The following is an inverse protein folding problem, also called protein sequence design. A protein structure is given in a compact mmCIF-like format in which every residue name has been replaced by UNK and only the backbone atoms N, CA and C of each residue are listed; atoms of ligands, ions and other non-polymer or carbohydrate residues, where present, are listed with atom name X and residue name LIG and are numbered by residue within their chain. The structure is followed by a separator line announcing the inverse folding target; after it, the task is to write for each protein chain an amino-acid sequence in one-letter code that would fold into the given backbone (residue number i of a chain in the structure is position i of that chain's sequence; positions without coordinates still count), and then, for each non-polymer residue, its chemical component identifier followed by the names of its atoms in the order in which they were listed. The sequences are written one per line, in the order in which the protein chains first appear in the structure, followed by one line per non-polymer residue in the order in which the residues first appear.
data_IF_536255642738
#
_entry.id   IF_536255642738
#
_cell.length_a   1.000
_cell.length_b   1.000
_cell.length_c   1.000
_cell.angle_alpha   90.00
_cell.angle_beta   90.00
_cell.angle_gamma   90.00
#
_symmetry.space_group_name_H-M   'P 1'
#
loop_
_entity.id
_entity.type
_entity.pdbx_description
1 polymer ?
#
# COMPACT_ATOMS: atom_id res chain seq x y z
N UNK A 1 33.54 9.15 16.02
CA UNK A 1 34.86 8.68 16.30
C UNK A 1 36.27 9.87 15.84
N UNK A 2 37.50 8.75 16.10
CA UNK A 2 38.30 9.81 15.72
C UNK A 2 38.30 11.04 14.04
N UNK A 3 37.93 10.20 13.34
CA UNK A 3 37.50 10.53 12.38
C UNK A 3 36.34 11.34 11.32
N UNK A 4 35.68 11.61 12.77
CA UNK A 4 34.59 12.84 12.98
C UNK A 4 33.30 12.14 12.38
N UNK A 5 32.91 10.38 12.57
CA UNK A 5 32.06 9.75 11.88
C UNK A 5 31.00 9.80 12.99
N UNK A 6 29.67 10.03 13.05
CA UNK A 6 28.72 9.54 14.30
C UNK A 6 28.96 8.06 14.05
N UNK A 7 29.06 7.85 15.64
CA UNK A 7 28.54 6.72 16.22
C UNK A 7 28.01 6.48 17.27
N UNK A 8 26.92 5.61 17.38
CA UNK A 8 25.96 5.46 18.58
C UNK A 8 24.66 6.12 18.23
N UNK A 9 24.10 6.35 19.41
CA UNK A 9 22.75 7.11 19.33
C UNK A 9 22.68 8.69 19.28
N UNK A 10 21.63 9.00 18.52
CA UNK A 10 21.52 10.59 18.25
C UNK A 10 19.56 10.55 18.43
N UNK A 11 19.36 11.52 18.86
CA UNK A 11 17.99 12.02 18.99
C UNK A 11 18.01 13.06 18.41
N UNK A 12 16.71 13.25 17.59
CA UNK A 12 16.28 14.92 17.47
C UNK A 12 14.99 14.72 17.98
N UNK A 13 14.62 16.48 17.96
CA UNK A 13 13.49 17.01 18.62
C UNK A 13 12.91 17.86 18.03
N UNK A 14 11.21 17.49 17.84
CA UNK A 14 10.72 18.67 17.83
C UNK A 14 10.81 20.38 18.41
N UNK A 15 10.45 21.32 17.21
CA UNK A 15 10.82 22.32 18.30
C UNK A 15 10.20 22.84 20.03
N UNK A 16 9.71 22.24 19.87
CA UNK A 16 8.19 22.11 21.79
C UNK A 16 9.23 21.48 22.29
N UNK A 17 10.30 20.66 21.84
CA UNK A 17 11.41 20.00 22.97
C UNK A 17 10.97 18.38 22.95
N UNK A 18 10.07 17.97 22.28
CA UNK A 18 9.42 16.31 22.05
C UNK A 18 10.55 15.78 20.86
N UNK A 19 10.60 14.31 21.42
CA UNK A 19 11.62 13.73 20.49
C UNK A 19 10.65 13.16 19.12
N UNK A 20 11.31 13.78 17.90
CA UNK A 20 10.45 13.59 16.71
C UNK A 20 11.64 12.56 16.05
N UNK A 21 12.68 11.88 16.51
CA UNK A 21 13.40 10.74 15.77
C UNK A 21 14.77 10.30 16.43
N UNK A 22 14.81 9.24 16.66
CA UNK A 22 15.53 8.18 17.22
C UNK A 22 16.80 7.64 15.91
N UNK A 23 18.12 7.47 16.34
CA UNK A 23 18.22 7.04 14.84
C UNK A 23 19.86 6.16 15.79
N UNK A 24 20.34 4.80 15.45
CA UNK A 24 21.63 4.36 15.96
C UNK A 24 22.50 4.61 14.66
N UNK A 25 23.43 5.33 14.94
CA UNK A 25 25.20 5.39 13.81
C UNK A 25 25.84 4.39 13.84
N UNK A 26 26.45 3.55 13.22
CA UNK A 26 28.17 2.92 12.93
C UNK A 26 28.42 3.98 11.74
N UNK A 27 29.89 3.87 12.10
CA UNK A 27 30.56 4.70 11.13
C UNK A 27 30.27 5.75 10.43
N UNK A 28 28.99 6.89 10.44
CA UNK A 28 28.30 7.75 10.15
C UNK A 28 26.99 7.22 9.31
N UNK A 29 26.73 6.13 9.33
CA UNK A 29 25.63 5.47 8.71
C UNK A 29 24.49 4.89 10.00
N UNK A 30 23.52 5.18 9.60
CA UNK A 30 22.36 4.57 10.49
C UNK A 30 22.16 3.07 10.19
N UNK A 31 22.31 2.46 11.56
CA UNK A 31 22.08 1.04 11.45
C UNK A 31 21.06 0.49 12.83
N UNK A 32 20.69 -0.89 12.70
CA UNK A 32 19.99 -1.17 13.72
C UNK A 32 18.65 -0.60 13.67
N UNK A 33 17.88 0.08 14.09
CA UNK A 33 16.35 0.83 14.25
C UNK A 33 16.51 2.44 14.03
N UNK A 34 15.56 2.48 13.26
CA UNK A 34 15.41 4.59 13.20
C UNK A 34 13.92 4.24 13.65
N UNK A 35 13.64 5.04 14.54
CA UNK A 35 12.10 4.96 15.32
C UNK A 35 11.64 6.97 15.13
N UNK A 36 10.99 6.74 14.39
CA UNK A 36 9.82 8.27 14.14
C UNK A 36 8.73 8.34 15.29
N UNK A 37 8.48 9.66 15.47
CA UNK A 37 7.56 9.71 17.02
C UNK A 37 6.32 11.16 16.41
N UNK A 38 5.42 11.15 16.37
CA UNK A 38 4.21 12.68 16.28
C UNK A 38 4.36 12.84 17.47
N UNK A 39 4.20 14.08 17.12
CA UNK A 39 3.69 15.36 18.11
C UNK A 39 3.61 15.19 19.50
N UNK A 40 2.78 14.16 19.98
CA UNK A 40 1.80 13.73 20.49
C UNK A 40 3.21 12.84 21.16
N UNK A 41 4.15 12.70 20.97
CA UNK A 41 5.04 11.72 21.76
C UNK A 41 4.75 10.32 21.41
N UNK A 42 3.62 9.32 20.75
CA UNK A 42 3.24 8.36 20.56
C UNK A 42 4.36 7.82 18.91
N UNK A 43 4.50 6.48 18.95
CA UNK A 43 5.75 5.94 17.69
C UNK A 43 4.96 6.34 16.18
N UNK A 44 5.46 6.89 15.57
CA UNK A 44 5.19 6.96 13.61
C UNK A 44 5.41 5.89 12.86
N UNK A 45 6.97 5.21 12.92
CA UNK A 45 7.45 4.06 12.56
C UNK A 45 8.12 3.54 13.04
N UNK A 46 8.84 2.37 12.84
CA UNK A 46 9.91 1.23 13.33
C UNK A 46 10.39 1.07 11.91
N UNK A 47 11.28 1.47 11.56
CA UNK A 47 12.15 1.13 10.44
C UNK A 47 13.42 0.66 10.91
N UNK A 48 13.75 -0.70 10.30
CA UNK A 48 15.30 -1.39 10.43
C UNK A 48 16.50 -0.89 9.38
N UNK A 49 17.51 -0.42 9.66
CA UNK A 49 18.38 -0.47 8.92
C UNK A 49 19.89 -0.87 9.05
N UNK A 50 19.83 -1.19 7.74
CA UNK A 50 21.33 -1.93 7.62
C UNK A 50 22.27 -0.86 6.70
N UNK A 51 23.38 0.03 6.99
CA UNK A 51 24.63 0.64 6.32
C UNK A 51 23.41 1.91 5.65
N UNK A 52 23.00 2.27 6.46
CA UNK A 52 22.29 3.89 5.83
C UNK A 52 20.84 3.32 5.19
N UNK A 53 20.71 2.01 4.78
CA UNK A 53 19.24 1.40 4.00
C UNK A 53 18.24 0.76 4.67
N UNK A 54 17.23 1.14 4.94
CA UNK A 54 16.09 0.33 5.33
C UNK A 54 15.89 -0.94 4.53
N UNK A 55 16.24 -2.07 5.78
CA UNK A 55 16.52 -3.27 5.53
C UNK A 55 15.84 -4.65 6.79
N UNK A 56 14.76 -5.40 6.84
CA UNK A 56 14.13 -5.31 7.63
C UNK A 56 12.75 -5.43 8.11
N UNK A 57 12.28 -5.79 8.74
CA UNK A 57 10.56 -6.27 9.15
C UNK A 57 10.17 -4.95 9.61
N UNK A 58 9.34 -3.37 9.12
CA UNK A 58 9.05 -2.12 9.19
C UNK A 58 7.39 -2.18 10.17
N UNK A 59 7.62 -1.16 10.87
CA UNK A 59 6.02 -1.15 11.31
C UNK A 59 5.67 0.16 11.45
N UNK A 60 4.49 0.66 11.02
CA UNK A 60 4.05 2.08 11.00
C UNK A 60 2.71 2.53 11.93
N UNK A 61 2.79 3.30 12.40
CA UNK A 61 1.14 3.95 13.23
C UNK A 61 0.74 4.56 13.21
N UNK A 62 -0.69 4.86 13.43
CA UNK A 62 -1.29 5.99 13.58
C UNK A 62 -0.85 6.62 14.69
N UNK A 63 -1.58 8.00 14.70
CA UNK A 63 -1.33 8.97 15.87
C UNK A 63 -2.34 8.26 17.51
N UNK A 64 -2.91 7.67 16.81
CA UNK A 64 -3.73 7.17 18.29
C UNK A 64 -2.57 5.61 18.85
N UNK A 65 -1.65 5.29 18.06
CA UNK A 65 -0.77 4.42 18.42
C UNK A 65 -0.93 3.09 18.21
N UNK A 66 -2.02 2.95 17.05
CA UNK A 66 -2.72 1.69 16.78
C UNK A 66 -1.43 1.65 14.97
N UNK A 67 -1.68 0.10 14.87
CA UNK A 67 -0.82 -0.16 13.51
C UNK A 67 -1.10 0.33 12.49
N UNK A 68 -0.59 0.77 11.18
CA UNK A 68 -1.11 1.58 10.28
C UNK A 68 -0.62 0.72 8.96
N UNK A 69 0.21 -0.20 9.20
CA UNK A 69 1.04 -1.06 8.60
C UNK A 69 1.74 -1.60 8.65
N UNK A 70 2.23 -2.88 8.20
CA UNK A 70 3.81 -3.57 8.50
C UNK A 70 3.94 -4.60 7.29
N UNK A 71 5.19 -4.89 6.88
CA UNK A 71 5.76 -5.49 5.95
C UNK A 71 7.28 -5.65 5.70
N UNK A 72 8.01 -6.25 5.05
CA UNK A 72 9.31 -6.34 5.37
C UNK A 72 9.87 -5.01 3.84
N UNK A 73 11.31 -4.96 3.72
CA UNK A 73 11.74 -3.98 3.35
C UNK A 73 13.28 -4.52 3.34
N UNK A 74 13.37 -4.45 1.64
CA UNK A 74 14.98 -4.69 1.27
C UNK A 74 15.45 -3.56 0.01
N UNK A 75 16.88 -3.24 0.70
CA UNK A 75 17.28 -1.71 0.26
C UNK A 75 16.30 -0.92 0.26
N UNK A 76 15.25 -0.43 1.01
CA UNK A 76 14.61 0.65 1.17
C UNK A 76 12.94 0.37 0.15
N UNK A 77 12.93 -1.22 -0.44
CA UNK A 77 11.64 -1.08 -1.06
C UNK A 77 10.85 -2.82 -0.46
N UNK A 78 9.91 -2.24 -0.50
CA UNK A 78 9.02 -3.40 -0.02
C UNK A 78 8.85 -5.03 -0.44
N UNK A 79 8.97 -6.14 0.38
CA UNK A 79 9.22 -7.31 -0.65
C UNK A 79 8.05 -8.00 0.40
N UNK A 80 7.78 -8.90 -0.12
CA UNK A 80 6.81 -9.90 0.50
C UNK A 80 5.70 -9.61 0.88
N UNK A 81 4.64 -9.98 1.86
CA UNK A 81 3.47 -9.62 1.97
C UNK A 81 3.50 -8.31 3.01
N UNK A 82 2.94 -7.04 2.87
CA UNK A 82 2.65 -6.26 3.47
C UNK A 82 0.82 -5.96 3.69
N UNK A 83 0.89 -5.68 5.26
CA UNK A 83 -0.15 -5.76 5.61
C UNK A 83 -0.83 -4.14 6.11
N UNK A 84 -1.72 -4.03 5.79
CA UNK A 84 -2.57 -2.47 6.07
C UNK A 84 -3.75 -2.57 6.87
N UNK A 85 -3.64 -1.55 7.65
CA UNK A 85 -4.80 -1.10 9.00
C UNK A 85 -5.08 0.00 8.94
N UNK A 86 -6.78 -0.07 9.30
CA UNK A 86 -7.70 1.03 9.63
C UNK A 86 -7.39 2.04 10.93
N UNK A 87 -7.85 3.14 11.45
CA UNK A 87 -7.46 3.47 12.86
C UNK A 87 -8.29 2.44 14.16
N UNK A 88 -9.26 1.99 13.52
CA UNK A 88 -9.67 0.92 14.74
C UNK A 88 -9.04 -0.30 14.56
N UNK A 89 -7.77 -0.56 13.92
CA UNK A 89 -7.27 -1.70 13.44
C UNK A 89 -7.65 -3.49 13.13
N UNK A 90 -8.23 -2.53 12.26
CA UNK A 90 -9.38 -3.88 11.44
C UNK A 90 -8.08 -3.48 9.64
N UNK A 91 -8.05 -5.04 9.44
CA UNK A 91 -7.30 -5.28 7.91
C UNK A 91 -8.07 -4.83 7.27
N UNK A 92 -7.29 -4.03 6.19
CA UNK A 92 -8.35 -3.47 5.48
C UNK A 92 -7.54 -3.56 3.66
N UNK A 93 -6.33 -4.04 4.04
CA UNK A 93 -5.44 -4.48 2.72
C UNK A 93 -4.43 -5.67 2.94
N UNK A 94 -4.13 -6.35 2.02
CA UNK A 94 -3.00 -7.51 1.74
C UNK A 94 -2.50 -6.94 0.83
N UNK A 95 -1.31 -6.85 0.30
CA UNK A 95 -0.33 -6.43 -0.79
C UNK A 95 0.71 -7.66 -0.68
N UNK A 96 0.96 -8.22 -1.77
CA UNK A 96 2.23 -9.03 -2.16
C UNK A 96 3.00 -8.11 -3.44
N UNK A 97 4.81 -7.54 -2.63
CA UNK A 97 5.53 -6.60 -3.34
C UNK A 97 6.95 -7.80 -3.71
N UNK A 98 6.94 -7.38 -5.32
CA UNK A 98 8.44 -8.19 -5.49
C UNK A 98 9.49 -6.87 -5.73
N UNK A 99 10.46 -6.09 -5.14
CA UNK A 99 11.61 -5.05 -5.32
C UNK A 99 10.64 -3.92 -5.34
N UNK A 100 9.79 -4.57 -4.57
CA UNK A 100 8.67 -2.59 -4.41
C UNK A 100 7.38 -2.42 -5.63
N UNK A 101 7.62 -3.30 -6.44
CA UNK A 101 6.39 -3.95 -7.46
C UNK A 101 5.53 -5.01 -6.72
N UNK A 102 4.25 -4.45 -7.44
CA UNK A 102 3.40 -5.57 -6.70
C UNK A 102 3.50 -6.63 -7.56
N UNK A 103 3.42 -7.85 -7.01
CA UNK A 103 3.22 -9.07 -7.51
C UNK A 103 2.59 -10.36 -6.89
N UNK A 104 2.06 -10.70 -7.24
CA UNK A 104 0.59 -11.59 -7.27
C UNK A 104 -0.27 -11.17 -6.62
N UNK A 105 -0.82 -11.23 -5.40
CA UNK A 105 -2.24 -10.42 -4.73
C UNK A 105 -2.14 -9.23 -4.31
N UNK A 106 -3.46 -8.52 -4.71
CA UNK A 106 -3.35 -7.50 -3.40
C UNK A 106 -5.14 -7.45 -3.51
N UNK A 107 -5.14 -7.75 -2.04
CA UNK A 107 -6.72 -7.91 -1.52
C UNK A 107 -7.03 -6.40 -0.76
N UNK A 108 -8.57 -6.83 -0.79
CA UNK A 108 -8.98 -4.96 0.09
C UNK A 108 -9.66 -6.11 0.92
N UNK A 109 -10.39 -5.54 1.92
CA UNK A 109 -11.29 -6.33 2.73
C UNK A 109 -12.15 -5.11 3.42
N UNK A 110 -13.60 -5.53 4.07
CA UNK A 110 -14.15 -4.87 4.32
C UNK A 110 -14.60 -4.79 5.67
N UNK A 111 -14.70 -4.48 6.57
CA UNK A 111 -14.71 -3.99 8.08
C UNK A 111 -15.46 -5.71 8.74
N UNK A 112 -15.92 -6.56 8.03
CA UNK A 112 -16.36 -7.85 8.52
C UNK A 112 -15.54 -8.65 8.37
N UNK A 113 -14.13 -8.10 7.31
CA UNK A 113 -12.60 -9.28 7.49
C UNK A 113 -12.93 -10.29 6.28
N UNK A 114 -14.17 -9.91 5.10
CA UNK A 114 -14.90 -10.16 4.07
C UNK A 114 -13.88 -9.30 2.91
N UNK A 115 -13.05 -10.33 2.13
CA UNK A 115 -12.64 -9.89 0.37
C UNK A 115 -13.52 -8.65 -0.10
N UNK A 116 -13.51 -7.73 -0.38
CA UNK A 116 -14.66 -6.37 -1.49
C UNK A 116 -13.76 -6.51 -2.73
N UNK A 117 -12.21 -6.70 -2.66
CA UNK A 117 -11.64 -7.07 -3.72
C UNK A 117 -10.25 -7.66 -4.32
N UNK A 118 -9.91 -8.10 -5.29
CA UNK A 118 -8.87 -8.94 -5.20
C UNK A 118 -7.73 -8.62 -6.77
N UNK A 119 -7.01 -8.06 -6.76
CA UNK A 119 -6.43 -7.54 -7.99
C UNK A 119 -5.30 -8.89 -7.97
N UNK A 120 -4.33 -9.59 -8.92
CA UNK A 120 -3.53 -10.30 -9.47
C UNK A 120 -2.78 -9.63 -10.46
N UNK A 121 -1.44 -9.71 -9.83
CA UNK A 121 -0.67 -9.27 -10.61
C UNK A 121 0.90 -10.34 -11.12
N UNK A 122 1.17 -10.23 -12.15
CA UNK A 122 2.48 -10.76 -12.45
C UNK A 122 3.47 -10.00 -13.46
N UNK A 123 4.99 -9.66 -13.01
CA UNK A 123 5.49 -8.68 -13.16
C UNK A 123 5.79 -7.51 -13.50
N UNK A 124 4.69 -7.30 -12.34
CA UNK A 124 3.85 -5.84 -12.17
C UNK A 124 2.53 -5.31 -13.52
N UNK A 125 2.33 -6.36 -14.13
CA UNK A 125 1.22 -6.31 -14.83
C UNK A 125 -0.14 -7.06 -14.16
N UNK A 126 -1.28 -6.27 -14.49
CA UNK A 126 -2.62 -6.59 -13.98
C UNK A 126 -2.71 -8.02 -15.19
N UNK A 127 -3.14 -8.87 -14.14
CA UNK A 127 -3.70 -10.35 -14.72
C UNK A 127 -5.48 -10.60 -14.61
N UNK A 128 -5.71 -10.13 -13.54
CA UNK A 128 -7.19 -10.16 -13.28
C UNK A 128 -7.54 -9.48 -11.93
N UNK A 129 -9.26 -8.97 -12.23
CA UNK A 129 -9.66 -8.69 -10.61
C UNK A 129 -10.56 -9.48 -10.57
N UNK A 130 -11.16 -9.87 -9.37
CA UNK A 130 -12.15 -9.65 -8.53
C UNK A 130 -12.77 -9.18 -7.66
N UNK A 131 -13.97 -8.67 -8.00
CA UNK A 131 -14.68 -8.25 -7.04
C UNK A 131 -15.95 -9.08 -6.05
N UNK A 132 -16.20 -8.74 -5.10
CA UNK A 132 -16.84 -9.88 -4.00
C UNK A 132 -18.54 -8.55 -3.55
N UNK A 133 -19.35 -9.25 -3.02
CA UNK A 133 -20.32 -8.81 -2.37
C UNK A 133 -20.11 -8.63 -0.89
N UNK A 134 -21.09 -8.11 -0.33
CA UNK A 134 -20.43 -8.05 1.50
C UNK A 134 -20.91 -9.25 2.14
N UNK A 135 -20.99 -10.23 1.45
CA UNK A 135 -21.10 -12.30 1.83
C UNK A 135 -19.77 -12.67 1.46
N UNK A 136 -19.12 -12.07 0.77
CA UNK A 136 -17.77 -12.95 0.29
C UNK A 136 -17.86 -13.77 -1.17
N UNK A 137 -19.20 -13.24 -1.60
CA UNK A 137 -19.40 -14.00 -3.03
C UNK A 137 -19.15 -13.48 -4.55
N UNK A 138 -18.27 -13.68 -4.83
CA UNK A 138 -17.70 -13.11 -6.30
C UNK A 138 -18.80 -12.55 -7.01
N UNK A 139 -18.89 -11.29 -7.56
CA UNK A 139 -19.76 -10.36 -8.12
C UNK A 139 -19.32 -10.68 -9.65
N UNK A 140 -18.23 -10.39 -9.83
CA UNK A 140 -17.26 -10.01 -11.08
C UNK A 140 -15.86 -10.38 -11.71
N UNK A 141 -15.52 -11.19 -11.94
CA UNK A 141 -14.42 -11.40 -12.27
C UNK A 141 -13.79 -11.31 -13.95
N UNK A 142 -12.85 -10.41 -13.98
CA UNK A 142 -12.02 -10.17 -15.70
C UNK A 142 -10.72 -10.01 -15.40
N UNK A 143 -10.04 -10.75 -16.44
CA UNK A 143 -9.01 -11.16 -16.76
C UNK A 143 -8.24 -9.64 -18.13
N UNK A 144 -7.13 -9.85 -17.78
CA UNK A 144 -6.30 -9.24 -18.95
C UNK A 144 -4.68 -9.80 -19.38
N UNK A 145 -5.00 -10.82 -19.85
CA UNK A 145 -4.13 -11.61 -20.52
C UNK A 145 -2.82 -10.47 -20.95
N UNK A 146 -1.65 -10.89 -20.67
CA UNK A 146 -0.87 -9.62 -21.26
C UNK A 146 -1.23 -8.28 -20.89
N UNK A 147 -1.60 -8.05 -19.28
CA UNK A 147 -1.91 -6.34 -19.53
C UNK A 147 -3.38 -6.04 -19.81
N UNK A 148 -4.09 -6.90 -21.15
CA UNK A 148 -5.31 -6.22 -22.03
C UNK A 148 -6.60 -7.18 -21.78
N UNK A 149 -7.42 -6.15 -21.71
CA UNK A 149 -9.04 -7.00 -21.45
C UNK A 149 -9.57 -5.26 -20.95
N UNK A 150 -11.00 -5.83 -20.71
CA UNK A 150 -12.28 -4.81 -20.88
C UNK A 150 -12.54 -5.46 -19.22
N UNK A 151 -12.96 -4.14 -18.75
CA UNK A 151 -12.91 -4.56 -17.14
C UNK A 151 -14.51 -3.86 -16.38
N UNK A 152 -15.22 -4.13 -15.49
CA UNK A 152 -16.48 -3.41 -15.34
C UNK A 152 -15.94 -3.66 -13.80
N UNK A 153 -16.48 -2.22 -12.54
CA UNK A 153 -16.46 -2.11 -11.30
C UNK A 153 -18.04 -1.96 -10.89
N UNK A 154 -18.80 -2.59 -9.99
CA UNK A 154 -19.82 -2.51 -9.20
C UNK A 154 -19.91 -2.08 -7.96
N UNK A 155 -20.64 -1.55 -8.07
CA UNK A 155 -21.37 -0.88 -6.64
C UNK A 155 -21.58 -1.52 -5.67
N UNK A 156 -21.87 -2.03 -4.76
CA UNK A 156 -22.50 -3.20 -3.72
C UNK A 156 -23.70 -3.78 -4.06
N UNK A 157 -24.33 -2.73 -4.57
CA UNK A 157 -26.14 -3.06 -5.30
C UNK A 157 -26.29 -3.52 -6.52
N UNK A 158 -24.62 -4.11 -7.20
CA UNK A 158 -24.56 -4.56 -7.97
C UNK A 158 -24.51 -3.52 -9.64
N UNK A 159 -25.05 -2.32 -9.55
CA UNK A 159 -25.25 -1.37 -10.03
C UNK A 159 -23.62 -1.42 -10.84
N UNK A 160 -23.41 -0.70 -12.08
CA UNK A 160 -22.36 0.01 -12.49
C UNK A 160 -21.78 0.82 -11.74
N UNK A 161 -20.32 0.86 -11.52
CA UNK A 161 -19.68 1.40 -10.86
C UNK A 161 -18.87 2.57 -12.00
N UNK A 162 -18.40 1.80 -12.78
CA UNK A 162 -16.95 2.09 -13.54
C UNK A 162 -16.65 0.81 -14.90
N UNK A 163 -16.36 1.42 -16.03
CA UNK A 163 -15.66 0.48 -16.80
C UNK A 163 -15.06 1.19 -17.90
N UNK A 164 -13.75 0.50 -18.23
CA UNK A 164 -13.33 0.40 -19.18
C UNK A 164 -12.13 -0.65 -19.56
N UNK A 165 -11.10 -0.22 -20.54
CA UNK A 165 -10.62 -1.00 -21.47
C UNK A 165 -8.99 -0.77 -20.69
N UNK A 166 -8.03 -2.26 -20.83
CA UNK A 166 -6.60 -2.26 -20.76
C UNK A 166 -6.34 -2.65 -21.99
N UNK A 167 -4.93 -1.80 -22.31
CA UNK A 167 -4.13 -2.05 -23.76
C UNK A 167 -2.56 -2.28 -22.91
N UNK A 168 -2.08 -3.22 -22.83
CA UNK A 168 -0.37 -3.27 -22.63
C UNK A 168 -0.23 -2.78 -20.98
N UNK A 169 -1.50 -2.73 -19.81
CA UNK A 169 -0.82 -2.52 -18.86
C UNK A 169 -1.68 -0.93 -18.54
N UNK A 170 -2.14 -0.04 -19.81
CA UNK A 170 -2.26 1.12 -19.78
C UNK A 170 -4.10 1.37 -20.39
N UNK A 171 -4.73 2.31 -19.41
CA UNK A 171 -5.72 2.33 -20.09
C UNK A 171 -6.13 3.07 -21.21
N UNK A 172 -6.77 2.37 -22.07
CA UNK A 172 -7.01 2.67 -23.71
C UNK A 172 -8.67 3.22 -23.82
N UNK A 173 -8.97 3.97 -24.64
CA UNK A 173 -9.88 4.22 -25.32
C UNK A 173 -11.06 4.72 -24.27
N UNK A 174 -11.98 4.80 -23.78
CA UNK A 174 -13.48 5.47 -23.18
C UNK A 174 -13.45 4.84 -21.84
N UNK A 175 -12.75 5.50 -20.54
CA UNK A 175 -13.58 5.10 -19.43
C UNK A 175 -14.91 5.79 -19.32
N UNK A 176 -15.45 5.01 -18.07
CA UNK A 176 -16.89 5.49 -18.43
C UNK A 176 -17.25 5.37 -16.49
N UNK A 177 -17.81 6.62 -15.68
CA UNK A 177 -18.00 6.35 -14.63
C UNK A 177 -19.78 6.31 -14.33
N UNK A 178 -20.54 6.06 -13.07
CA UNK A 178 -21.68 5.78 -13.07
C UNK A 178 -22.09 6.23 -11.53
N UNK A 179 -23.16 7.06 -11.65
CA UNK A 179 -23.59 7.25 -9.97
C UNK A 179 -24.08 5.60 -9.54
N UNK A 180 -24.26 5.66 -8.11
CA UNK A 180 -24.78 4.40 -7.41
C UNK A 180 -26.23 4.25 -7.79
N UNK A 181 -27.13 4.95 -8.51
CA UNK A 181 -28.27 4.65 -9.06
C UNK A 181 -28.16 3.93 -10.35
N UNK A 182 -27.05 3.99 -11.09
CA UNK A 182 -26.76 3.83 -12.70
C UNK A 182 -26.66 4.57 -13.82
N UNK A 183 -27.29 5.90 -13.28
CA UNK A 183 -27.23 7.35 -14.24
C UNK A 183 -25.47 7.20 -14.57
N UNK A 184 -25.28 7.89 -15.87
CA UNK A 184 -23.85 8.51 -16.17
C UNK A 184 -23.21 9.43 -15.41
N UNK A 185 -22.27 9.30 -15.01
CA UNK A 185 -21.48 10.34 -14.43
C UNK A 185 -20.26 11.04 -14.81
N UNK A 186 -19.37 10.36 -15.87
CA UNK A 186 -18.66 10.73 -16.74
C UNK A 186 -18.07 10.05 -17.65
N UNK A 187 -17.09 10.27 -18.73
CA UNK A 187 -16.23 9.84 -19.51
C UNK A 187 -15.14 10.24 -20.32
N UNK A 188 -14.44 9.76 -19.91
CA UNK A 188 -12.59 10.06 -20.03
C UNK A 188 -12.17 9.60 -21.15
N UNK A 189 -11.72 9.87 -22.22
CA UNK A 189 -11.02 9.41 -23.22
C UNK A 189 -9.61 9.12 -22.99
N UNK A 190 -8.59 7.81 -23.00
CA UNK A 190 -7.53 7.60 -22.46
C UNK A 190 -6.77 7.22 -23.77
N UNK A 191 -5.27 7.41 -24.12
CA UNK A 191 -4.70 7.50 -25.57
C UNK A 191 -3.11 6.41 -24.79
N UNK A 192 -3.36 5.40 -24.56
CA UNK A 192 -1.49 4.49 -24.20
C UNK A 192 -1.85 5.54 -22.61
N UNK A 193 -3.15 5.40 -21.50
CA UNK A 193 -2.79 5.90 -20.52
C UNK A 193 -3.45 7.10 -19.94
#
# INVERSE_FOLDING_TARGET
DEKGELNGQAVYYYPSGKIRETNEYRNGKINWLSITYYRNGKKKSETPMEDGKENGYYRGYYINGRLSAEGWLKDGKAQGTWLYYDEPGTLTARNHYLNGDLSGYKEEYLPNGKKSFESKYDGGWLEQITQYDSTGKVLIRDSFPKGSGNYVLLYPNGAKMAEGRYVNGDLDGPYRTYFFDGSPESILYYKKG
#
